data_IF_377526486074
#
_entry.id   IF_377526486074
#
_cell.length_a   1.000
_cell.length_b   1.000
_cell.length_c   1.000
_cell.angle_alpha   90.00
_cell.angle_beta   90.00
_cell.angle_gamma   90.00
#
_symmetry.space_group_name_H-M   'P 1'
#
loop_
_entity.id
_entity.type
_entity.pdbx_description
1 polymer ?
#
# COMPACT_ATOMS: atom_id res chain seq x y z
N UNK A 1 28.72 -10.22 6.45
CA UNK A 1 29.10 -9.51 7.48
C UNK A 1 28.23 -9.85 8.77
N UNK A 2 29.18 -9.86 10.14
CA UNK A 2 28.31 -10.08 11.07
C UNK A 2 27.47 -8.72 11.59
N UNK A 3 26.98 -8.82 11.27
CA UNK A 3 25.45 -7.76 11.39
C UNK A 3 25.91 -7.20 13.77
N UNK A 4 26.21 -5.73 13.57
CA UNK A 4 26.88 -5.80 14.91
C UNK A 4 25.26 -5.79 15.74
N UNK A 5 25.01 -6.36 16.87
CA UNK A 5 23.65 -6.36 17.77
C UNK A 5 23.61 -4.83 17.88
N UNK A 6 22.21 -4.75 17.42
CA UNK A 6 21.88 -3.19 17.97
C UNK A 6 20.64 -3.60 19.24
N UNK A 7 21.36 -3.28 20.47
CA UNK A 7 20.06 -3.86 21.38
C UNK A 7 19.09 -2.69 21.41
N UNK A 8 18.69 -1.86 20.54
CA UNK A 8 17.68 -1.49 20.62
C UNK A 8 16.38 -2.15 19.85
N UNK A 9 17.16 -3.18 18.95
CA UNK A 9 16.32 -3.66 18.08
C UNK A 9 16.14 -5.26 17.57
N UNK A 10 17.27 -6.11 18.53
CA UNK A 10 17.09 -7.04 18.77
C UNK A 10 18.25 -7.61 20.18
N UNK A 11 17.98 -8.75 21.05
CA UNK A 11 18.55 -8.96 21.73
C UNK A 11 18.81 -10.49 22.16
N UNK A 12 19.95 -11.24 22.50
CA UNK A 12 20.49 -12.74 23.04
C UNK A 12 18.99 -12.90 24.38
N UNK A 13 18.29 -13.79 23.96
CA UNK A 13 17.37 -14.71 24.99
C UNK A 13 17.92 -16.00 24.72
N UNK A 14 18.32 -16.09 25.94
CA UNK A 14 18.30 -17.57 26.15
C UNK A 14 19.29 -18.45 25.13
N UNK A 15 20.31 -17.32 24.76
CA UNK A 15 21.47 -17.88 23.32
C UNK A 15 20.80 -18.06 22.33
N UNK A 16 19.87 -17.18 21.59
CA UNK A 16 19.32 -16.96 20.61
C UNK A 16 18.74 -15.92 20.66
N UNK A 17 19.22 -15.13 18.91
CA UNK A 17 18.93 -13.68 18.70
C UNK A 17 17.10 -13.40 18.58
N UNK A 18 17.14 -12.40 18.97
CA UNK A 18 14.79 -12.04 19.03
C UNK A 18 15.19 -10.58 18.61
N UNK A 19 14.58 -10.00 17.75
CA UNK A 19 13.99 -8.84 17.40
C UNK A 19 13.07 -8.18 18.70
N UNK A 20 13.66 -7.32 19.29
CA UNK A 20 12.59 -6.93 20.33
C UNK A 20 12.09 -5.60 19.61
N UNK A 21 12.32 -5.19 18.63
CA UNK A 21 11.50 -4.03 18.19
C UNK A 21 10.92 -4.66 16.76
N UNK A 22 9.61 -4.98 16.91
CA UNK A 22 8.75 -5.41 15.83
C UNK A 22 8.25 -3.73 14.58
N UNK A 23 8.56 -4.16 13.61
CA UNK A 23 8.15 -2.69 12.55
C UNK A 23 6.76 -2.63 12.45
N UNK A 24 6.10 -1.37 12.55
CA UNK A 24 4.86 -1.32 11.81
C UNK A 24 4.57 -1.90 10.14
N UNK A 25 3.44 -2.85 10.48
CA UNK A 25 3.27 -3.11 8.89
C UNK A 25 1.67 -1.91 8.37
N UNK A 26 2.27 -0.72 7.65
CA UNK A 26 1.13 0.18 7.39
C UNK A 26 0.60 0.00 5.87
N UNK A 27 -0.79 -0.32 6.26
CA UNK A 27 -1.29 -0.80 4.85
C UNK A 27 -2.32 0.30 4.10
N UNK A 28 -2.26 0.47 2.86
CA UNK A 28 -3.47 1.67 2.20
C UNK A 28 -4.69 1.05 2.33
N UNK A 29 -5.99 1.42 2.32
CA UNK A 29 -7.30 1.48 2.28
C UNK A 29 -7.55 2.71 1.36
N UNK A 30 -8.69 2.71 0.50
CA UNK A 30 -9.76 3.61 0.09
C UNK A 30 -11.07 3.79 0.21
N UNK A 31 -11.65 2.91 1.01
CA UNK A 31 -12.66 2.70 1.60
C UNK A 31 -12.56 1.58 2.73
N UNK A 32 -14.05 1.51 3.60
CA UNK A 32 -13.96 0.59 4.58
C UNK A 32 -13.94 -0.91 4.11
N UNK A 33 -14.49 -1.16 2.94
CA UNK A 33 -14.50 -2.86 2.57
C UNK A 33 -12.69 -2.91 2.53
N UNK A 34 -11.76 -2.23 1.96
CA UNK A 34 -10.19 -2.40 1.81
C UNK A 34 -9.52 -1.94 3.45
N UNK A 35 -10.38 -1.26 4.18
CA UNK A 35 -9.65 -1.26 5.29
C UNK A 35 -9.86 -2.16 6.10
N UNK A 36 -11.26 -3.37 6.11
CA UNK A 36 -11.13 -4.28 7.05
C UNK A 36 -10.19 -5.27 6.51
N UNK A 37 -10.25 -5.90 5.32
CA UNK A 37 -9.35 -6.33 4.60
C UNK A 37 -8.10 -6.24 5.07
N UNK A 38 -7.47 -4.85 4.83
CA UNK A 38 -5.97 -4.62 5.30
C UNK A 38 -5.92 -5.32 6.80
N UNK A 39 -6.63 -4.98 7.21
CA UNK A 39 -6.39 -5.20 9.24
C UNK A 39 -6.61 -6.59 9.47
N UNK A 40 -7.46 -7.90 8.90
CA UNK A 40 -7.92 -9.14 8.83
C UNK A 40 -6.40 -9.84 8.17
N UNK A 41 -5.71 -9.11 6.84
CA UNK A 41 -4.66 -9.93 7.01
C UNK A 41 -3.52 -9.41 7.39
N UNK A 42 -3.36 -8.75 8.39
CA UNK A 42 -2.14 -8.78 9.37
C UNK A 42 -1.39 -7.23 9.45
N UNK A 43 -2.06 -5.92 8.81
CA UNK A 43 -1.88 -4.66 8.61
C UNK A 43 -1.77 -4.67 10.29
N UNK A 44 -1.04 -3.88 10.81
CA UNK A 44 -0.42 -3.07 12.18
C UNK A 44 -0.93 -1.46 12.09
N UNK A 45 -1.34 -1.07 10.86
CA UNK A 45 -2.08 0.20 10.92
C UNK A 45 -2.37 0.27 9.89
N UNK A 46 -3.17 1.44 9.39
CA UNK A 46 -4.13 1.70 7.93
C UNK A 46 -3.85 2.88 7.43
N UNK A 47 -3.54 3.48 6.51
CA UNK A 47 -3.63 5.13 6.53
C UNK A 47 -5.14 4.92 5.11
N UNK A 48 -5.66 5.87 5.54
CA UNK A 48 -7.05 6.30 4.45
C UNK A 48 -7.09 7.86 4.08
N UNK A 49 -8.11 8.26 3.70
CA UNK A 49 -8.14 9.77 3.05
C UNK A 49 -9.65 10.65 3.55
N UNK A 50 -9.64 11.34 3.80
CA UNK A 50 -10.76 11.48 4.18
C UNK A 50 -11.49 12.84 2.91
N UNK A 51 -12.53 13.06 2.87
CA UNK A 51 -13.07 13.54 1.57
C UNK A 51 -12.86 15.10 1.36
N UNK A 52 -11.83 15.83 1.92
CA UNK A 52 -11.11 16.78 2.03
C UNK A 52 -9.82 16.64 2.40
N UNK A 53 -8.61 17.64 2.00
CA UNK A 53 -7.06 17.88 2.71
C UNK A 53 -6.55 16.56 2.04
N UNK A 54 -6.59 15.77 1.46
CA UNK A 54 -5.92 14.78 0.76
C UNK A 54 -5.70 14.17 -0.75
N UNK A 55 -4.74 13.99 -1.14
CA UNK A 55 -3.90 13.74 -2.43
C UNK A 55 -4.40 12.85 -3.44
N UNK A 56 -5.28 12.09 -2.74
CA UNK A 56 -6.51 11.16 -3.90
C UNK A 56 -7.86 11.52 -3.83
N UNK A 57 -8.23 12.65 -4.04
CA UNK A 57 -9.52 12.87 -4.40
C UNK A 57 -10.61 12.35 -5.05
N UNK A 58 -9.74 11.53 -6.35
CA UNK A 58 -10.49 10.19 -6.91
C UNK A 58 -10.88 8.83 -6.25
N UNK A 59 -10.18 8.76 -5.43
CA UNK A 59 -10.62 7.71 -3.94
C UNK A 59 -11.77 7.93 -3.47
N UNK A 60 -12.52 6.54 -3.25
CA UNK A 60 -13.84 6.71 -2.19
C UNK A 60 -13.86 7.48 -1.22
N UNK A 61 -12.60 7.71 -0.50
CA UNK A 61 -12.63 8.88 0.52
C UNK A 61 -13.64 8.14 1.26
N UNK A 62 -13.13 8.48 2.65
CA UNK A 62 -14.27 8.18 3.61
C UNK A 62 -14.89 9.49 4.34
N UNK A 63 -16.06 8.92 4.69
CA UNK A 63 -16.98 10.28 5.20
C UNK A 63 -15.88 10.34 7.15
N UNK A 64 -16.26 10.88 7.99
CA UNK A 64 -15.75 10.85 9.60
C UNK A 64 -17.00 9.55 9.95
N UNK A 65 -18.43 9.18 9.51
CA UNK A 65 -18.96 8.26 10.11
C UNK A 65 -17.94 6.89 9.89
N UNK A 66 -18.04 6.54 8.41
CA UNK A 66 -16.71 5.28 8.07
C UNK A 66 -15.32 5.03 8.55
N UNK A 67 -15.06 6.74 9.11
CA UNK A 67 -13.89 6.67 9.98
C UNK A 67 -13.97 6.06 11.28
N UNK A 68 -14.51 6.58 11.96
CA UNK A 68 -15.19 6.07 13.52
C UNK A 68 -15.61 4.61 13.75
N UNK A 69 -16.48 4.23 12.04
CA UNK A 69 -16.70 2.16 11.80
C UNK A 69 -15.40 1.92 11.76
N UNK A 70 -14.42 2.18 11.18
CA UNK A 70 -13.15 1.72 10.68
C UNK A 70 -11.98 1.74 11.91
N UNK A 71 -12.09 2.72 12.68
CA UNK A 71 -11.47 2.65 13.97
C UNK A 71 -11.48 1.66 15.11
N UNK A 72 -12.94 1.67 15.03
CA UNK A 72 -14.04 0.85 15.67
C UNK A 72 -13.71 -0.56 15.51
N UNK A 73 -13.52 -0.86 14.39
CA UNK A 73 -12.95 -2.40 13.72
C UNK A 73 -11.58 -2.31 13.64
N UNK A 74 -10.97 -1.36 13.46
CA UNK A 74 -9.42 -1.54 13.83
C UNK A 74 -9.15 -1.67 15.33
N UNK A 75 -9.56 -1.26 16.46
CA UNK A 75 -9.43 -1.54 17.65
C UNK A 75 -9.54 -3.03 17.88
N UNK A 76 -10.68 -3.79 17.43
CA UNK A 76 -10.69 -5.11 17.80
C UNK A 76 -9.95 -5.98 17.82
N UNK A 77 -8.45 -5.59 16.30
CA UNK A 77 -7.48 -6.03 16.03
C UNK A 77 -5.97 -5.82 16.57
N UNK A 78 -6.37 -4.63 17.52
CA UNK A 78 -5.31 -4.03 17.86
C UNK A 78 -4.25 -2.84 16.74
N UNK A 79 -4.90 -2.32 15.87
CA UNK A 79 -4.85 -1.60 14.41
C UNK A 79 -5.00 -0.33 14.77
N UNK A 80 -4.49 0.28 14.41
CA UNK A 80 -4.34 1.86 14.49
C UNK A 80 -4.92 2.67 12.48
N UNK A 81 -5.92 4.03 12.91
CA UNK A 81 -6.00 4.24 11.80
C UNK A 81 -5.39 5.87 11.50
N UNK A 82 -4.66 6.04 10.39
CA UNK A 82 -4.31 7.20 9.99
C UNK A 82 -4.93 8.34 9.15
N UNK A 83 -5.01 9.34 8.88
CA UNK A 83 -5.95 10.22 7.69
C UNK A 83 -4.48 10.84 7.31
N UNK A 84 -4.32 10.67 5.92
CA UNK A 84 -3.72 11.94 4.94
C UNK A 84 -4.43 13.25 4.58
N UNK A 85 -3.69 14.10 5.20
CA UNK A 85 -4.40 15.66 5.58
C UNK A 85 -3.05 16.24 4.56
N UNK A 86 -2.67 15.72 3.38
CA UNK A 86 -1.05 15.95 2.80
C UNK A 86 -0.83 17.02 1.69
N UNK A 87 -2.10 17.44 0.95
CA UNK A 87 -2.35 18.84 0.58
C UNK A 87 -0.64 19.61 0.52
N UNK A 88 -0.61 20.48 -0.06
CA UNK A 88 -0.30 21.80 0.38
C UNK A 88 -1.71 22.96 -0.36
N UNK A 89 -1.42 23.20 1.29
CA UNK A 89 -2.63 24.60 1.36
C UNK A 89 -2.94 25.68 0.69
N UNK A 90 -4.02 25.76 0.07
CA UNK A 90 -3.52 27.51 -0.51
C UNK A 90 -4.92 27.95 0.18
N UNK A 91 -4.70 29.42 -0.08
CA UNK A 91 -5.94 30.47 0.88
C UNK A 91 -7.29 29.44 1.19
N UNK A 92 -7.96 29.13 0.09
CA UNK A 92 -8.76 28.57 -0.46
C UNK A 92 -9.06 27.49 0.69
N UNK A 93 -8.21 26.53 1.29
CA UNK A 93 -8.26 25.73 1.61
C UNK A 93 -7.73 25.76 3.55
N UNK A 94 -8.10 27.21 3.70
CA UNK A 94 -8.28 27.84 5.68
C UNK A 94 -9.52 27.82 5.96
N UNK A 95 -10.42 27.96 5.05
CA UNK A 95 -11.85 27.88 6.14
C UNK A 95 -12.14 26.83 5.98
N UNK A 96 -12.68 25.60 7.23
CA UNK A 96 -13.35 24.76 7.06
C UNK A 96 -12.10 23.80 8.13
N UNK A 97 -10.77 23.95 8.04
CA UNK A 97 -9.77 23.28 8.28
C UNK A 97 -9.90 23.23 9.66
N UNK A 98 -10.07 23.81 10.39
CA UNK A 98 -10.58 23.47 12.15
C UNK A 98 -11.58 22.73 12.18
N UNK A 99 -13.01 22.68 11.58
CA UNK A 99 -14.01 21.85 11.77
C UNK A 99 -13.14 20.65 11.13
N UNK A 100 -12.99 20.04 9.85
CA UNK A 100 -12.08 19.29 9.48
C UNK A 100 -11.42 18.61 10.36
N UNK A 101 -10.50 19.21 11.43
CA UNK A 101 -9.33 18.51 12.71
C UNK A 101 -10.70 17.61 13.49
N UNK A 102 -11.28 18.90 13.77
CA UNK A 102 -12.22 18.41 15.28
C UNK A 102 -13.09 17.41 14.35
N UNK A 103 -13.09 17.08 13.18
CA UNK A 103 -14.16 16.16 12.55
C UNK A 103 -12.90 14.56 12.82
N UNK A 104 -12.09 14.64 12.34
CA UNK A 104 -11.06 13.83 12.74
C UNK A 104 -10.72 13.15 14.49
N UNK A 105 -10.84 14.26 15.11
CA UNK A 105 -10.58 14.07 16.60
C UNK A 105 -11.83 13.50 17.34
N UNK A 106 -12.80 14.07 16.87
CA UNK A 106 -14.29 13.38 16.95
C UNK A 106 -15.08 11.58 16.19
N UNK A 107 -13.94 11.11 15.17
CA UNK A 107 -13.59 10.00 14.47
C UNK A 107 -12.83 9.12 15.20
N UNK A 108 -11.89 10.06 15.82
CA UNK A 108 -11.14 9.22 17.10
C UNK A 108 -9.57 8.19 16.27
N UNK A 109 -9.14 9.07 15.56
CA UNK A 109 -8.47 8.73 14.66
C UNK A 109 -7.33 8.39 15.06
N UNK A 110 -5.82 8.01 15.26
CA UNK A 110 -5.07 7.81 16.36
C UNK A 110 -3.84 8.95 15.43
N UNK A 111 -3.70 9.08 14.25
CA UNK A 111 -2.57 10.28 13.34
C UNK A 111 -2.77 10.59 12.31
N UNK A 112 -2.71 11.73 11.74
CA UNK A 112 -2.84 12.35 10.27
C UNK A 112 -1.45 12.46 10.00
N UNK A 113 -1.52 12.29 8.64
CA UNK A 113 -0.07 12.22 7.87
C UNK A 113 -0.34 13.53 6.68
N UNK A 114 0.50 14.50 7.23
CA UNK A 114 0.58 15.68 6.78
C UNK A 114 2.02 16.21 6.18
N UNK A 115 1.84 17.68 4.88
CA UNK A 115 2.79 18.65 4.55
C UNK A 115 2.79 19.18 4.49
N UNK A 116 1.85 20.30 4.80
CA UNK A 116 2.00 22.00 5.43
C UNK A 116 1.86 22.09 6.61
N UNK A 117 2.70 23.28 6.75
CA UNK A 117 2.60 24.00 8.30
C UNK A 117 1.22 24.19 8.59
N UNK A 118 0.70 24.72 7.92
CA UNK A 118 -0.85 25.62 8.01
C UNK A 118 -1.36 24.43 9.36
N UNK A 119 -1.52 22.93 8.50
CA UNK A 119 -2.64 22.34 8.70
C UNK A 119 -1.70 21.51 10.25
N UNK A 120 -0.52 21.29 10.37
CA UNK A 120 0.35 21.14 11.80
C UNK A 120 -0.12 21.50 12.69
N UNK A 121 0.48 22.91 12.59
CA UNK A 121 -0.36 23.92 13.76
C UNK A 121 -1.34 23.85 14.09
N UNK A 122 -2.39 23.63 13.29
CA UNK A 122 -3.94 23.60 13.48
C UNK A 122 -4.32 22.05 14.17
N UNK A 123 -3.79 20.85 14.04
CA UNK A 123 -3.93 20.12 14.27
C UNK A 123 -3.74 20.10 15.94
N UNK A 124 -2.23 20.81 15.90
CA UNK A 124 -1.38 20.38 17.40
C UNK A 124 -2.32 21.49 18.59
N UNK A 125 -3.31 22.33 17.62
CA UNK A 125 -4.09 22.94 18.70
C UNK A 125 -5.40 22.79 19.20
N UNK A 126 -6.06 22.35 18.39
CA UNK A 126 -7.40 21.45 18.46
C UNK A 126 -7.25 20.21 19.28
N UNK A 127 -6.62 19.49 18.28
CA UNK A 127 -6.69 18.27 18.80
C UNK A 127 -4.97 17.07 19.09
N UNK A 128 -4.39 18.31 19.96
CA UNK A 128 -3.21 17.21 20.21
C UNK A 128 -2.95 15.94 20.99
N UNK A 129 -3.47 15.28 20.73
CA UNK A 129 -3.85 13.69 20.92
C UNK A 129 -3.54 12.93 19.81
N UNK A 130 -3.91 13.61 18.99
CA UNK A 130 -3.14 12.75 17.21
C UNK A 130 -2.30 13.05 17.26
N UNK A 131 -1.35 12.36 16.49
CA UNK A 131 -0.19 11.83 16.04
C UNK A 131 -0.05 12.74 15.32
N UNK A 132 1.36 13.55 14.83
CA UNK A 132 1.25 14.46 13.78
C UNK A 132 2.67 13.94 12.53
N UNK A 133 2.13 12.92 11.70
CA UNK A 133 3.30 12.23 10.76
C UNK A 133 3.50 13.37 9.56
N UNK A 134 5.00 13.25 9.69
CA UNK A 134 4.84 14.41 8.19
C UNK A 134 5.26 13.30 6.98
N UNK A 135 4.38 14.04 6.19
CA UNK A 135 4.30 13.37 4.68
C UNK A 135 6.27 13.24 3.51
N UNK A 136 5.82 12.17 3.18
CA UNK A 136 6.86 11.93 1.97
C UNK A 136 6.90 13.36 1.05
N UNK A 137 5.74 14.28 1.10
CA UNK A 137 5.51 15.34 0.19
C UNK A 137 6.49 16.71 0.91
N UNK A 138 7.63 16.44 1.83
CA UNK A 138 8.27 17.68 1.95
C UNK A 138 9.82 17.06 1.96
N UNK A 139 9.77 15.96 1.14
CA UNK A 139 10.98 15.20 0.16
C UNK A 139 12.19 14.79 1.24
N UNK A 140 11.92 14.43 2.45
CA UNK A 140 13.13 14.49 2.97
C UNK A 140 13.75 13.22 2.86
N UNK A 141 15.29 13.77 3.33
CA UNK A 141 16.27 12.60 2.69
C UNK A 141 17.47 12.69 2.72
N UNK A 142 17.49 14.02 3.92
CA UNK A 142 19.04 13.66 5.22
C UNK A 142 18.60 13.71 6.14
N UNK A 143 19.34 13.60 7.38
CA UNK A 143 19.41 13.65 8.76
C UNK A 143 18.98 15.12 9.64
N UNK A 144 19.41 16.23 9.43
CA UNK A 144 19.54 17.46 9.25
C UNK A 144 18.15 18.16 8.63
N UNK A 145 17.06 17.45 7.89
CA UNK A 145 15.88 18.09 7.65
C UNK A 145 15.33 17.04 8.61
N UNK A 146 15.35 16.07 9.14
CA UNK A 146 14.79 14.98 10.16
C UNK A 146 14.61 15.60 11.44
N UNK A 147 16.22 16.29 11.53
CA UNK A 147 16.43 16.67 12.95
C UNK A 147 15.89 17.57 12.57
N UNK A 148 15.42 18.45 12.32
CA UNK A 148 14.28 20.01 11.96
C UNK A 148 13.13 19.81 12.53
N UNK A 149 12.74 18.37 11.65
CA UNK A 149 10.91 18.50 12.10
C UNK A 149 11.02 17.60 13.35
N UNK A 150 11.95 16.89 13.96
CA UNK A 150 12.39 16.70 15.22
C UNK A 150 11.89 18.10 16.51
N UNK A 151 12.72 18.44 15.97
CA UNK A 151 12.62 20.14 16.85
C UNK A 151 11.35 20.59 16.91
N UNK A 152 10.78 20.80 15.64
CA UNK A 152 9.78 21.27 15.27
C UNK A 152 8.69 20.11 16.23
N UNK A 153 8.71 19.09 16.91
CA UNK A 153 7.80 18.65 17.71
C UNK A 153 7.04 17.13 17.01
N UNK A 154 7.60 16.97 15.78
CA UNK A 154 6.50 15.72 14.98
C UNK A 154 7.26 14.21 15.63
N UNK A 155 6.42 13.26 15.87
CA UNK A 155 6.55 12.36 16.07
C UNK A 155 7.01 10.94 15.22
N UNK A 156 6.79 11.21 13.72
CA UNK A 156 7.29 10.61 12.71
C UNK A 156 7.39 11.28 11.48
N UNK A 157 8.52 10.60 11.09
CA UNK A 157 8.67 11.31 9.33
C UNK A 157 8.65 10.37 8.22
N UNK A 158 7.68 10.66 7.10
CA UNK A 158 8.34 9.69 6.45
C UNK A 158 9.20 10.32 5.58
N UNK A 159 10.02 9.04 4.97
CA UNK A 159 10.78 10.08 3.87
C UNK A 159 10.98 9.73 2.67
N UNK A 160 11.39 10.61 1.85
CA UNK A 160 10.92 10.26 0.68
C UNK A 160 12.00 9.13 -0.22
N UNK A 161 10.88 8.50 -1.20
CA UNK A 161 11.43 7.35 -1.72
C UNK A 161 13.13 7.25 -2.20
N UNK A 162 13.17 8.47 -2.21
CA UNK A 162 14.55 8.98 -3.24
C UNK A 162 15.85 8.65 -2.28
N UNK A 163 15.60 8.43 -1.03
CA UNK A 163 16.50 7.89 -0.21
C UNK A 163 17.17 6.10 0.47
N UNK A 164 18.37 6.44 0.21
CA UNK A 164 19.32 4.92 0.42
C UNK A 164 19.08 4.02 1.51
N UNK A 165 19.37 2.95 1.71
CA UNK A 165 19.94 2.22 2.86
C UNK A 165 20.86 3.08 4.02
N UNK A 166 21.90 3.47 3.25
CA UNK A 166 22.65 4.02 3.77
C UNK A 166 22.66 5.39 4.52
N UNK A 167 21.27 6.49 3.83
CA UNK A 167 21.55 7.90 4.02
C UNK A 167 20.14 7.58 5.53
N UNK A 168 19.52 6.27 5.41
CA UNK A 168 18.44 5.84 6.20
C UNK A 168 19.10 5.51 7.61
N UNK A 169 19.67 4.65 7.52
CA UNK A 169 21.17 4.32 8.73
C UNK A 169 21.95 5.32 9.29
N UNK A 170 22.42 6.28 8.41
CA UNK A 170 22.37 7.73 9.10
C UNK A 170 21.72 8.45 10.13
N UNK A 171 20.39 8.47 9.17
CA UNK A 171 19.40 9.28 9.87
C UNK A 171 18.93 8.48 11.49
N UNK A 172 18.75 6.75 11.33
CA UNK A 172 18.65 6.48 12.64
C UNK A 172 20.00 6.93 13.45
N UNK A 173 20.90 6.97 13.38
CA UNK A 173 22.16 6.85 14.25
C UNK A 173 22.01 8.65 14.87
N UNK A 174 21.98 9.63 14.00
CA UNK A 174 22.05 10.79 14.42
C UNK A 174 20.68 11.17 14.90
N UNK A 175 19.62 11.01 14.72
CA UNK A 175 18.17 11.41 15.40
C UNK A 175 17.11 10.38 15.85
N UNK A 176 16.80 10.20 17.15
CA UNK A 176 15.89 9.47 17.81
C UNK A 176 14.26 10.00 16.94
N UNK A 177 14.10 9.79 16.23
CA UNK A 177 12.55 9.97 15.63
C UNK A 177 12.08 8.97 14.81
N UNK A 178 11.48 8.48 14.80
CA UNK A 178 10.38 7.60 14.39
C UNK A 178 9.84 7.75 13.17
N UNK A 179 10.80 7.07 11.69
CA UNK A 179 11.17 6.77 10.39
C UNK A 179 10.20 5.96 9.91
N UNK A 180 9.28 6.47 9.08
CA UNK A 180 8.73 5.52 8.00
C UNK A 180 9.24 5.22 6.62
N UNK A 181 8.98 3.73 5.92
CA UNK A 181 9.59 4.21 4.19
C UNK A 181 8.68 2.93 3.66
N UNK A 182 8.70 3.91 2.46
CA UNK A 182 7.56 3.07 1.65
C UNK A 182 8.00 1.42 1.18
N UNK A 183 7.85 0.63 1.41
CA UNK A 183 8.08 -0.99 0.73
C UNK A 183 7.63 -1.55 -0.38
N UNK A 184 6.75 -1.00 -1.39
CA UNK A 184 5.92 -1.92 -1.78
C UNK A 184 4.95 -1.12 -2.93
N UNK A 185 4.94 -0.95 -4.11
CA UNK A 185 3.87 -0.47 -4.75
C UNK A 185 4.29 0.72 -5.67
N UNK A 186 3.69 2.06 -6.01
CA UNK A 186 3.61 2.42 -7.26
C UNK A 186 4.99 3.60 -6.94
N UNK A 187 6.10 4.12 -7.84
CA UNK A 187 6.90 5.02 -8.17
C UNK A 187 6.50 6.07 -8.77
N UNK A 188 7.15 7.32 -8.48
CA UNK A 188 6.95 8.43 -9.09
C UNK A 188 8.05 8.72 -9.74
N UNK A 189 7.90 9.39 -10.94
CA UNK A 189 9.01 9.61 -11.78
C UNK A 189 9.57 10.97 -11.48
N UNK A 190 9.03 11.66 -10.75
CA UNK A 190 9.62 12.93 -10.17
C UNK A 190 9.56 13.07 -8.66
N UNK A 191 10.50 13.63 -7.79
CA UNK A 191 11.09 13.53 -6.74
C UNK A 191 9.88 13.38 -5.78
N UNK A 192 9.58 12.97 -4.82
CA UNK A 192 8.78 13.10 -3.91
C UNK A 192 8.23 14.45 -3.13
N UNK A 193 6.80 14.46 -3.64
CA UNK A 193 6.09 15.89 -3.53
C UNK A 193 6.70 16.68 -4.17
N UNK A 194 7.60 16.98 -5.43
CA UNK A 194 7.98 18.14 -6.72
C UNK A 194 7.35 17.78 -7.39
N UNK A 195 6.54 17.30 -7.74
CA UNK A 195 6.13 16.76 -9.10
C UNK A 195 4.77 18.14 -9.91
N UNK A 196 4.93 18.59 -11.30
CA UNK A 196 3.82 19.23 -11.74
C UNK A 196 3.49 18.85 -13.17
N UNK A 197 3.77 17.54 -13.63
CA UNK A 197 3.63 16.99 -14.58
C UNK A 197 2.04 16.72 -14.89
N UNK A 198 1.26 16.71 -14.04
CA UNK A 198 -0.12 16.68 -13.87
C UNK A 198 -0.45 17.91 -14.53
N UNK A 199 -0.13 19.01 -13.79
CA UNK A 199 -0.29 20.39 -14.21
C UNK A 199 -0.22 20.57 -15.56
N UNK A 200 0.90 20.72 -16.11
CA UNK A 200 1.32 21.01 -17.71
C UNK A 200 0.28 20.13 -18.65
N UNK A 201 0.22 18.79 -17.99
CA UNK A 201 -0.88 18.02 -18.88
C UNK A 201 -2.05 17.86 -18.91
N UNK A 202 -2.94 18.15 -18.01
CA UNK A 202 -4.29 18.13 -17.76
C UNK A 202 -4.54 19.24 -16.83
N UNK A 203 -3.57 20.09 -16.48
CA UNK A 203 -4.45 21.36 -15.79
C UNK A 203 -5.00 21.16 -14.30
N UNK A 204 -4.59 19.72 -13.66
CA UNK A 204 -4.95 19.06 -12.53
C UNK A 204 -3.99 19.27 -11.32
N UNK A 205 -3.77 20.31 -10.27
CA UNK A 205 -2.48 19.71 -9.85
C UNK A 205 -2.34 18.62 -8.81
N UNK A 206 -0.91 18.01 -9.38
CA UNK A 206 -0.52 16.92 -8.54
C UNK A 206 -0.72 16.67 -7.25
N UNK A 207 -0.11 18.02 -6.28
CA UNK A 207 0.06 18.43 -4.84
C UNK A 207 -0.99 18.95 -4.10
N UNK A 208 -2.16 18.87 -4.92
CA UNK A 208 -3.49 19.30 -4.34
C UNK A 208 -4.35 18.13 -4.90
N UNK A 209 -3.85 16.77 -5.13
CA UNK A 209 -5.01 16.31 -5.08
C UNK A 209 -5.46 15.34 -7.06
N UNK A 210 -4.54 16.30 -7.65
CA UNK A 210 -4.84 16.13 -9.00
C UNK A 210 -4.16 15.03 -9.93
N UNK A 211 -3.16 14.46 -9.50
CA UNK A 211 -2.51 13.72 -10.07
C UNK A 211 -3.19 12.31 -10.89
N UNK A 212 -3.08 12.55 -12.56
CA UNK A 212 -3.35 11.92 -13.21
C UNK A 212 -3.00 11.19 -13.84
N UNK A 213 -1.27 10.38 -13.15
CA UNK A 213 -0.48 9.58 -13.57
C UNK A 213 -0.27 9.65 -14.88
N UNK A 214 -0.02 11.04 -15.63
CA UNK A 214 0.80 11.61 -16.93
C UNK A 214 1.46 10.79 -16.93
N UNK A 215 2.91 10.76 -15.93
CA UNK A 215 4.15 9.92 -15.97
C UNK A 215 4.02 8.80 -16.72
N UNK A 216 2.64 7.97 -16.66
CA UNK A 216 2.31 6.54 -17.02
C UNK A 216 1.43 6.18 -18.47
N UNK A 217 1.51 7.53 -18.83
CA UNK A 217 0.81 7.30 -20.41
C UNK A 217 1.81 6.83 -21.07
N UNK A 218 1.41 6.72 -22.57
CA UNK A 218 2.07 6.01 -23.67
C UNK A 218 2.40 7.49 -24.12
N UNK A 219 3.85 7.77 -24.67
CA UNK A 219 4.10 9.29 -25.68
C UNK A 219 4.48 9.02 -27.02
N UNK A 220 3.88 9.87 -28.34
CA UNK A 220 4.58 9.81 -28.98
C UNK A 220 6.17 11.10 -29.40
N UNK A 221 6.92 10.73 -28.98
CA UNK A 221 8.16 11.96 -29.27
C UNK A 221 8.48 12.34 -30.47
N UNK A 222 8.33 13.62 -30.81
CA UNK A 222 7.90 14.72 -32.14
C UNK A 222 9.60 15.73 -32.14
N UNK A 223 10.46 15.41 -32.93
CA UNK A 223 11.53 16.41 -33.06
C UNK A 223 11.32 17.50 -33.29
N UNK A 224 10.99 18.79 -33.47
CA UNK A 224 11.12 19.84 -34.15
C UNK A 224 12.46 20.32 -34.82
N UNK A 225 12.76 19.89 -36.39
CA UNK A 225 14.16 20.79 -36.88
C UNK A 225 14.37 22.30 -37.06
N UNK A 226 15.42 22.23 -37.45
CA UNK A 226 15.58 24.22 -37.77
C UNK A 226 14.83 25.01 -39.00
N UNK A 227 14.18 23.42 -39.31
CA UNK A 227 12.96 23.94 -40.39
C UNK A 227 11.65 24.20 -40.07
N UNK A 228 11.56 23.73 -38.61
CA UNK A 228 9.64 23.48 -37.96
C UNK A 228 9.09 22.48 -39.06
N UNK A 229 9.89 21.49 -39.38
CA UNK A 229 9.38 20.48 -39.64
C UNK A 229 9.20 19.20 -38.32
N UNK A 230 8.45 18.85 -38.63
CA UNK A 230 8.14 17.61 -37.29
C UNK A 230 8.35 16.09 -37.54
N UNK A 231 9.62 15.56 -36.78
CA UNK A 231 9.75 14.20 -37.65
C UNK A 231 9.69 13.72 -36.16
N UNK A 232 8.85 12.15 -36.11
CA UNK A 232 9.11 11.14 -34.64
C UNK A 232 9.91 10.66 -34.71
N UNK A 233 10.69 10.98 -33.10
CA UNK A 233 11.94 10.54 -32.48
C UNK A 233 11.95 9.19 -32.42
N UNK A 234 10.99 8.50 -31.83
CA UNK A 234 10.66 6.81 -31.70
C UNK A 234 10.48 6.22 -32.89
N UNK A 235 11.62 6.16 -33.59
CA UNK A 235 10.97 4.61 -34.66
C UNK A 235 10.72 3.78 -34.03
N UNK A 236 9.63 2.69 -34.22
CA UNK A 236 9.18 1.75 -33.79
C UNK A 236 7.81 1.63 -33.23
N UNK A 237 7.54 0.09 -32.81
CA UNK A 237 6.17 -0.05 -32.27
C UNK A 237 6.51 0.20 -30.77
N UNK A 238 7.18 0.78 -30.10
CA UNK A 238 7.20 1.01 -28.46
C UNK A 238 7.03 2.88 -28.34
N UNK A 239 5.56 3.27 -27.89
CA UNK A 239 5.66 4.36 -27.38
C UNK A 239 6.79 4.67 -26.15
N UNK A 240 7.40 6.19 -26.02
CA UNK A 240 7.28 6.25 -25.29
C UNK A 240 7.13 6.69 -23.69
N UNK A 241 7.42 5.68 -22.62
CA UNK A 241 6.84 6.03 -21.39
C UNK A 241 7.58 6.94 -20.19
N UNK A 242 7.71 7.39 -19.55
CA UNK A 242 8.11 8.30 -18.16
C UNK A 242 8.17 7.04 -17.12
N UNK A 243 7.52 6.53 -16.96
CA UNK A 243 7.31 5.14 -16.07
C UNK A 243 8.18 4.40 -15.35
N UNK A 244 8.99 4.72 -14.31
CA UNK A 244 10.01 3.66 -13.00
C UNK A 244 9.04 2.56 -12.82
N UNK A 245 9.48 1.48 -12.69
CA UNK A 245 8.73 -0.20 -12.24
C UNK A 245 8.44 0.32 -10.99
N UNK A 246 7.40 -0.35 -10.55
CA UNK A 246 7.08 -0.25 -9.05
C UNK A 246 7.82 -0.44 -8.22
N UNK A 247 7.79 -0.12 -6.78
CA UNK A 247 9.06 -0.88 -5.74
C UNK A 247 8.50 -2.08 -5.16
N UNK A 248 9.08 -2.69 -5.36
CA UNK A 248 9.20 -3.95 -4.01
C UNK A 248 10.63 -4.56 -3.77
N UNK A 249 10.24 -4.32 -2.04
CA UNK A 249 11.35 -4.15 -1.05
C UNK A 249 11.55 -5.56 -0.14
N UNK A 250 10.56 -6.45 -0.57
CA UNK A 250 10.59 -7.46 0.08
C UNK A 250 11.74 -8.55 0.34
N UNK A 251 12.91 -8.59 -0.21
CA UNK A 251 14.13 -9.05 0.12
C UNK A 251 15.01 -8.10 1.20
N UNK A 252 14.51 -7.04 1.17
CA UNK A 252 15.18 -5.66 1.84
C UNK A 252 14.56 -5.89 3.56
N UNK A 253 13.66 -6.63 3.89
CA UNK A 253 12.62 -6.34 4.94
C UNK A 253 13.36 -6.70 6.32
N UNK A 254 14.72 -7.50 6.29
CA UNK A 254 14.94 -7.93 6.99
C UNK A 254 16.17 -6.71 7.49
N UNK A 255 16.85 -6.31 6.73
CA UNK A 255 17.88 -5.17 6.59
C UNK A 255 16.91 -3.82 7.22
N UNK A 256 15.78 -3.69 6.46
CA UNK A 256 14.70 -2.85 7.43
C UNK A 256 14.64 -2.47 8.43
N UNK A 257 14.69 -4.00 8.78
CA UNK A 257 14.39 -4.36 10.40
C UNK A 257 15.59 -4.36 11.17
N UNK A 258 16.48 -4.14 10.78
CA UNK A 258 17.93 -4.15 11.02
C UNK A 258 18.51 -3.01 11.67
N UNK A 259 17.94 -1.70 10.88
CA UNK A 259 18.18 -0.33 10.18
C UNK A 259 17.09 0.29 11.55
N UNK A 260 16.44 -0.17 11.90
CA UNK A 260 15.55 0.17 12.97
C UNK A 260 14.46 1.07 11.98
N UNK A 261 14.24 0.56 11.47
CA UNK A 261 12.99 0.73 10.52
C UNK A 261 11.50 1.04 11.53
N UNK A 262 10.79 2.13 12.08
CA UNK A 262 9.92 1.86 12.74
C UNK A 262 8.40 1.89 11.93
N UNK A 263 8.04 2.03 10.91
CA UNK A 263 6.88 2.04 9.93
C UNK A 263 7.69 1.69 8.50
N UNK A 264 6.35 0.40 8.08
CA UNK A 264 6.80 0.15 6.64
C UNK A 264 5.41 0.17 5.72
N UNK A 265 5.84 0.79 4.92
CA UNK A 265 4.67 1.77 4.07
C UNK A 265 4.27 0.70 3.16
N UNK A 266 3.17 0.14 2.35
CA UNK A 266 2.36 -0.16 0.95
C UNK A 266 1.53 1.00 0.55
N UNK A 267 2.15 1.41 -0.63
CA UNK A 267 1.32 1.87 -1.84
C UNK A 267 0.89 1.15 -2.35
N UNK A 268 -1.00 1.66 -2.12
CA UNK A 268 -2.03 0.95 -3.09
C UNK A 268 -3.48 1.90 -2.95
N UNK A 269 -3.71 2.46 -2.32
CA UNK A 269 -5.21 3.26 -1.40
C UNK A 269 -6.29 2.91 -2.95
N UNK A 270 -5.84 3.00 -4.29
CA UNK A 270 -6.50 2.92 -5.43
C UNK A 270 -6.26 1.04 -6.15
N UNK A 271 -5.59 0.57 -5.44
CA UNK A 271 -5.57 -1.05 -5.95
C UNK A 271 -6.47 -1.83 -5.28
N UNK A 272 -7.37 -2.99 -6.18
CA UNK A 272 -8.26 -4.16 -5.47
C UNK A 272 -7.65 -4.30 -4.15
N UNK A 273 -8.90 -4.71 -3.70
CA UNK A 273 -8.92 -5.58 -2.28
C UNK A 273 -8.08 -6.81 -2.32
N UNK A 274 -8.02 -7.43 -3.60
CA UNK A 274 -7.19 -8.55 -3.94
C UNK A 274 -5.59 -8.30 -3.47
N UNK A 275 -5.36 -7.18 -4.29
CA UNK A 275 -3.98 -6.33 -3.83
C UNK A 275 -3.54 -6.33 -2.40
N UNK A 276 -4.39 -5.66 -1.77
CA UNK A 276 -4.54 -5.22 -0.49
C UNK A 276 -3.77 -6.52 0.32
N UNK A 277 -4.71 -7.38 -0.08
CA UNK A 277 -4.84 -8.83 1.01
C UNK A 277 -3.72 -9.67 0.69
N UNK A 278 -3.53 -9.55 -0.73
CA UNK A 278 -2.10 -10.74 -1.36
C UNK A 278 -1.00 -9.66 -0.36
N UNK A 279 -0.48 -8.51 -0.70
CA UNK A 279 0.64 -7.87 -0.51
C UNK A 279 0.63 -7.71 1.18
N UNK A 280 -0.36 -6.59 1.87
CA UNK A 280 -0.43 -7.48 3.24
C UNK A 280 -0.11 -8.75 3.99
N UNK A 281 -0.52 -9.45 3.61
CA UNK A 281 -0.65 -11.36 4.41
C UNK A 281 1.12 -11.27 3.86
N UNK A 282 1.84 -11.04 2.65
CA UNK A 282 3.21 -11.48 2.20
C UNK A 282 3.97 -11.12 2.95
N UNK A 283 4.01 -9.65 3.01
CA UNK A 283 4.82 -8.89 3.95
C UNK A 283 4.42 -9.23 5.49
N UNK A 284 3.45 -9.35 6.15
CA UNK A 284 3.17 -9.92 7.30
C UNK A 284 3.87 -11.13 7.85
N UNK A 285 3.74 -12.12 6.65
CA UNK A 285 4.25 -12.99 7.20
C UNK A 285 5.83 -13.20 6.82
N UNK A 286 6.54 -12.61 6.32
CA UNK A 286 8.30 -12.24 5.75
C UNK A 286 8.40 -11.79 6.86
N UNK A 287 8.03 -10.19 7.85
CA UNK A 287 8.13 -9.51 9.08
C UNK A 287 8.03 -10.20 10.00
N UNK A 288 7.24 -11.28 9.82
CA UNK A 288 7.02 -12.28 11.46
C UNK A 288 7.90 -13.52 11.48
N UNK A 289 8.52 -13.90 10.38
CA UNK A 289 8.91 -14.97 10.16
C UNK A 289 10.49 -14.74 10.66
N UNK A 290 10.70 -13.17 10.06
CA UNK A 290 12.18 -12.64 10.46
C UNK A 290 12.41 -12.66 11.99
N UNK A 291 11.41 -12.35 12.12
CA UNK A 291 11.74 -11.57 13.83
C UNK A 291 11.49 -12.75 14.52
N UNK A 292 11.09 -13.77 14.37
CA UNK A 292 10.77 -15.35 15.05
C UNK A 292 12.48 -15.71 14.94
N UNK A 293 13.01 -15.97 14.13
CA UNK A 293 14.50 -16.54 13.97
C UNK A 293 15.26 -15.97 12.61
N UNK A 294 15.33 -14.79 13.18
CA UNK A 294 16.58 -13.77 12.44
C UNK A 294 17.98 -14.80 12.25
N UNK A 295 18.55 -15.35 12.57
CA UNK A 295 19.77 -16.22 12.32
C UNK A 295 19.28 -17.53 10.98
N UNK A 296 18.76 -17.63 10.90
CA UNK A 296 18.01 -18.96 10.46
C UNK A 296 16.88 -18.34 8.92
N UNK A 297 16.96 -17.04 9.00
CA UNK A 297 15.49 -16.65 7.56
C UNK A 297 15.95 -16.51 6.45
N UNK A 298 15.33 -17.32 5.78
CA UNK A 298 15.30 -17.22 4.35
C UNK A 298 14.18 -16.86 3.47
N UNK A 299 13.95 -16.07 2.89
CA UNK A 299 13.08 -15.58 1.79
C UNK A 299 12.63 -17.24 1.16
N UNK A 300 10.83 -17.46 1.21
CA UNK A 300 10.65 -17.93 0.59
C UNK A 300 10.59 -18.30 -0.59
N UNK A 301 10.17 -18.87 -1.47
CA UNK A 301 10.35 -18.39 -3.18
C UNK A 301 8.52 -18.16 -3.20
N UNK A 302 7.75 -18.82 -2.61
CA UNK A 302 6.50 -18.70 -2.53
C UNK A 302 6.03 -17.52 -2.42
N UNK A 303 6.66 -16.59 -1.28
CA UNK A 303 5.79 -15.09 -1.21
C UNK A 303 6.52 -14.33 -2.51
N UNK A 304 7.17 -14.97 -2.71
CA UNK A 304 7.84 -13.77 -4.06
C UNK A 304 6.80 -14.21 -5.52
N UNK A 305 6.48 -15.45 -5.70
CA UNK A 305 5.64 -15.56 -6.47
C UNK A 305 4.17 -15.17 -6.02
N UNK A 306 3.68 -15.45 -5.16
CA UNK A 306 2.45 -14.61 -4.15
C UNK A 306 1.94 -13.04 -4.93
N UNK A 307 3.39 -12.14 -4.51
CA UNK A 307 3.36 -11.58 -4.99
C UNK A 307 3.07 -10.99 -6.26
N UNK A 308 3.49 -12.22 -7.33
CA UNK A 308 3.27 -11.91 -8.36
C UNK A 308 1.94 -12.55 -9.43
N UNK A 309 1.44 -12.98 -8.30
CA UNK A 309 -0.50 -13.39 -8.46
C UNK A 309 -1.09 -11.86 -8.73
N UNK A 310 -0.95 -10.77 -8.21
CA UNK A 310 -1.92 -9.55 -8.26
C UNK A 310 -0.86 -8.45 -8.81
N UNK A 311 0.45 -8.49 -9.31
CA UNK A 311 1.22 -7.41 -9.67
C UNK A 311 0.91 -7.14 -11.18
N UNK A 312 0.65 -6.18 -11.51
CA UNK A 312 0.21 -5.33 -12.96
C UNK A 312 1.51 -4.46 -13.30
N UNK A 313 2.59 -4.71 -13.13
CA UNK A 313 3.64 -4.15 -13.31
C UNK A 313 4.90 -4.76 -12.86
N UNK A 314 5.96 -4.69 -13.97
CA UNK A 314 7.39 -4.93 -13.23
C UNK A 314 7.70 -4.15 -11.96
N UNK A 315 8.56 -4.51 -10.79
CA UNK A 315 9.04 -4.52 -9.64
C UNK A 315 10.65 -3.94 -9.56
N UNK A 316 10.92 -3.30 -8.80
CA UNK A 316 12.22 -2.78 -8.89
C UNK A 316 12.52 -2.42 -6.86
N UNK A 317 13.83 -2.54 -6.74
CA UNK A 317 13.82 -1.76 -5.44
C UNK A 317 14.50 -0.51 -5.51
N UNK A 318 14.20 0.24 -6.13
CA UNK A 318 14.60 1.36 -6.54
C UNK A 318 15.73 2.38 -5.93
N UNK A 319 15.56 2.93 -5.12
CA UNK A 319 16.50 4.13 -4.23
C UNK A 319 17.20 3.43 -3.44
N UNK A 320 16.44 2.15 -2.82
CA UNK A 320 16.47 1.44 -1.47
C UNK A 320 18.48 1.39 -1.59
N UNK A 321 18.46 0.85 -2.86
CA UNK A 321 20.01 -0.26 -2.99
C UNK A 321 20.94 1.03 -3.27
N UNK A 322 20.27 1.84 -3.71
CA UNK A 322 21.16 3.16 -4.42
C UNK A 322 20.70 3.44 -5.71
N UNK A 323 21.66 5.03 -6.61
CA UNK A 323 20.74 5.28 -7.67
C UNK A 323 20.18 4.74 -8.40
N UNK A 324 18.51 4.65 -9.10
CA UNK A 324 17.96 3.89 -9.99
C UNK A 324 18.87 4.42 -11.44
N UNK A 325 19.33 2.85 -11.97
CA UNK A 325 19.53 3.12 -13.83
C UNK A 325 18.08 3.01 -14.71
N UNK A 326 18.66 2.87 -15.55
CA UNK A 326 18.07 2.35 -17.38
C UNK A 326 16.98 1.20 -16.78
N UNK A 327 17.65 -0.11 -15.50
CA UNK A 327 16.88 -1.34 -15.60
C UNK A 327 15.55 -0.73 -14.82
N UNK A 328 15.42 0.53 -14.17
CA UNK A 328 14.62 0.67 -13.07
C UNK A 328 13.46 1.22 -13.81
N UNK A 329 13.34 1.65 -15.22
CA UNK A 329 12.57 2.50 -16.31
C UNK A 329 11.92 1.06 -16.71
N UNK A 330 10.92 1.21 -16.85
CA UNK A 330 10.11 0.54 -17.68
C UNK A 330 10.05 1.58 -19.52
N UNK A 331 10.38 -0.14 -19.98
CA UNK A 331 10.42 0.07 -21.64
C UNK A 331 9.48 -0.87 -22.45
N UNK A 332 8.92 0.19 -23.22
CA UNK A 332 7.43 -1.00 -23.97
C UNK A 332 5.97 -0.55 -23.22
N UNK A 333 5.66 -2.11 -23.24
CA UNK A 333 4.45 -2.15 -23.03
C UNK A 333 4.31 -1.83 -21.81
N UNK A 334 3.78 -1.37 -20.92
CA UNK A 334 3.57 -0.82 -19.63
C UNK A 334 2.88 -1.60 -19.18
N UNK A 335 1.78 -2.59 -19.35
CA UNK A 335 0.82 -3.60 -18.27
C UNK A 335 1.70 -4.85 -18.65
N UNK A 336 2.12 -5.21 -17.25
CA UNK A 336 2.17 -6.93 -16.76
C UNK A 336 0.30 -7.19 -16.55
N UNK A 337 0.11 -8.64 -17.71
CA UNK A 337 -0.81 -8.82 -17.02
C UNK A 337 -0.73 -9.93 -15.92
N UNK A 338 -1.63 -9.39 -15.07
CA UNK A 338 -1.52 -10.03 -13.92
C UNK A 338 -1.67 -12.16 -14.04
N UNK A 339 -1.36 -12.93 -13.27
CA UNK A 339 -1.09 -14.53 -13.85
C UNK A 339 -2.73 -14.76 -13.19
N UNK A 340 -2.99 -14.03 -11.97
CA UNK A 340 -4.43 -14.34 -11.48
C UNK A 340 -6.05 -13.59 -11.42
N UNK A 341 -6.51 -13.54 -11.50
CA UNK A 341 -8.24 -13.27 -11.63
C UNK A 341 -8.72 -12.93 -9.99
N UNK A 342 -9.20 -12.23 -9.56
CA UNK A 342 -9.89 -12.19 -8.50
C UNK A 342 -11.07 -12.44 -8.82
N UNK A 343 -11.14 -13.60 -8.46
CA UNK A 343 -12.77 -14.21 -8.46
C UNK A 343 -13.83 -13.83 -7.85
N UNK A 344 -13.26 -14.24 -6.08
CA UNK A 344 -14.63 -13.50 -5.33
C UNK A 344 -14.45 -13.31 -4.10
N UNK A 345 -15.03 -13.18 -2.59
CA UNK A 345 -14.74 -12.61 -1.49
C UNK A 345 -15.72 -13.70 -0.90
N UNK A 346 -15.28 -14.72 0.68
CA UNK A 346 -15.86 -15.13 0.67
C UNK A 346 -17.18 -14.50 2.08
N UNK A 347 -18.44 -15.04 1.81
CA UNK A 347 -19.25 -14.58 2.81
C UNK A 347 -19.51 -15.13 4.25
N UNK A 348 -19.61 -16.51 3.73
CA UNK A 348 -19.65 -17.34 4.73
C UNK A 348 -19.57 -18.59 4.19
N UNK A 349 -19.82 -19.54 5.08
CA UNK A 349 -19.33 -21.32 5.20
C UNK A 349 -20.31 -21.96 6.02
N UNK A 350 -21.12 -22.74 5.74
CA UNK A 350 -21.92 -23.91 6.64
C UNK A 350 -20.90 -25.49 6.57
N UNK A 351 -20.53 -25.48 7.58
CA UNK A 351 -19.67 -26.33 7.90
C UNK A 351 -20.44 -27.34 7.76
N UNK A 352 -21.44 -28.08 7.89
CA UNK A 352 -22.85 -29.22 7.80
C UNK A 352 -23.30 -29.57 7.11
N UNK A 353 -23.39 -28.47 6.06
CA UNK A 353 -23.47 -29.01 4.46
C UNK A 353 -22.27 -28.79 3.34
N UNK A 354 -21.17 -28.28 4.17
CA UNK A 354 -20.04 -28.19 2.91
C UNK A 354 -20.25 -27.23 2.45
N UNK A 355 -20.97 -26.01 2.63
CA UNK A 355 -20.80 -24.86 1.11
C UNK A 355 -20.58 -23.86 1.41
N UNK A 356 -20.04 -22.96 0.56
CA UNK A 356 -19.44 -21.58 0.49
C UNK A 356 -20.63 -20.74 0.03
N UNK A 357 -20.48 -19.75 0.58
CA UNK A 357 -21.62 -18.56 -0.21
C UNK A 357 -19.85 -17.21 -0.42
N UNK A 358 -20.09 -17.16 -1.25
CA UNK A 358 -19.19 -16.11 -2.31
C UNK A 358 -19.94 -15.01 -3.00
N UNK A 359 -19.38 -13.53 -2.86
CA UNK A 359 -19.73 -12.92 -3.60
C UNK A 359 -18.61 -12.65 -5.13
N UNK A 360 -19.69 -12.82 -6.06
CA UNK A 360 -18.84 -13.16 -7.03
C UNK A 360 -17.72 -11.20 -7.50
N UNK A 361 -16.73 -11.58 -7.56
CA UNK A 361 -15.75 -10.21 -8.11
C UNK A 361 -15.33 -10.41 -9.74
N UNK A 362 -15.18 -11.86 -10.41
CA UNK A 362 -14.80 -12.15 -11.66
C UNK A 362 -15.56 -13.02 -11.84
N UNK A 363 -15.93 -13.25 -13.38
CA UNK A 363 -16.24 -14.54 -14.29
C UNK A 363 -15.96 -15.88 -13.78
N UNK A 364 -16.37 -16.66 -13.33
CA UNK A 364 -16.04 -17.83 -13.36
C UNK A 364 -17.29 -19.12 -13.53
N UNK A 365 -16.99 -20.45 -13.72
CA UNK A 365 -17.91 -21.15 -14.35
C UNK A 365 -17.47 -22.58 -14.03
N UNK A 366 -18.24 -23.67 -13.40
CA UNK A 366 -18.59 -25.17 -12.95
C UNK A 366 -17.36 -25.94 -13.89
N UNK A 367 -16.21 -26.78 -13.65
CA UNK A 367 -15.01 -27.16 -13.90
C UNK A 367 -13.86 -26.00 -13.89
N UNK A 368 -13.84 -25.18 -13.31
CA UNK A 368 -12.64 -24.58 -13.19
C UNK A 368 -11.63 -25.02 -12.10
N UNK A 369 -10.86 -24.42 -11.90
CA UNK A 369 -9.85 -24.71 -10.76
C UNK A 369 -9.62 -23.30 -10.46
N UNK A 370 -9.88 -23.26 -8.80
CA UNK A 370 -9.85 -21.73 -8.57
C UNK A 370 -8.71 -22.05 -6.88
N UNK A 371 -8.33 -20.91 -6.34
CA UNK A 371 -7.08 -20.75 -5.34
C UNK A 371 -7.76 -20.30 -4.31
N UNK A 372 -8.13 -20.76 -3.26
CA UNK A 372 -8.86 -20.01 -2.06
C UNK A 372 -7.30 -19.31 -1.06
N UNK A 373 -7.45 -18.24 -0.64
CA UNK A 373 -6.42 -17.62 0.85
C UNK A 373 -6.76 -16.74 1.37
N UNK A 374 -6.27 -16.90 2.82
CA UNK A 374 -6.69 -15.44 3.50
C UNK A 374 -6.38 -16.07 5.02
N UNK A 375 -6.57 -15.19 5.86
CA UNK A 375 -6.63 -15.54 7.43
C UNK A 375 -7.19 -16.36 7.57
N UNK A 376 -6.14 -17.08 9.07
CA UNK A 376 -6.64 -18.62 9.61
C UNK A 376 -6.73 -20.05 8.26
N UNK A 377 -6.52 -19.91 7.06
CA UNK A 377 -6.05 -21.29 6.41
C UNK A 377 -5.07 -20.81 5.28
N UNK A 378 -4.37 -22.53 5.05
CA UNK A 378 -3.43 -22.23 4.45
C UNK A 378 -3.82 -22.03 2.91
N UNK A 379 -3.29 -22.15 1.73
CA UNK A 379 -3.91 -21.79 0.38
C UNK A 379 -3.94 -22.61 -0.21
N UNK A 380 -5.27 -22.99 -0.70
CA UNK A 380 -5.21 -25.02 -1.63
C UNK A 380 -6.31 -24.53 -2.44
N UNK A 381 -6.23 -25.02 -3.48
CA UNK A 381 -6.73 -25.18 -4.91
C UNK A 381 -7.76 -26.04 -4.66
N UNK A 382 -9.22 -25.72 -5.76
CA UNK A 382 -10.28 -26.87 -5.63
C UNK A 382 -11.00 -26.78 -7.09
N UNK A 383 -11.57 -27.73 -7.74
CA UNK A 383 -12.22 -27.46 -8.98
C UNK A 383 -13.49 -26.94 -8.06
N UNK A 384 -14.27 -26.15 -8.77
CA UNK A 384 -15.64 -25.64 -8.88
C UNK A 384 -16.95 -26.78 -9.82
N UNK A 385 -17.67 -27.24 -8.82
CA UNK A 385 -18.47 -28.66 -9.67
C UNK A 385 -19.27 -27.89 -10.01
N UNK A 386 -19.97 -27.46 -9.44
CA UNK A 386 -21.73 -27.01 -9.48
C UNK A 386 -21.55 -25.17 -9.01
N UNK A 387 -22.50 -24.73 -9.25
CA UNK A 387 -22.59 -23.33 -8.76
C UNK A 387 -24.15 -23.19 -9.02
N UNK A 388 -24.58 -22.71 -7.61
CA UNK A 388 -25.79 -22.32 -7.55
C UNK A 388 -26.16 -20.77 -7.15
N UNK A 389 -27.42 -19.69 -7.28
CA UNK A 389 -27.63 -18.97 -6.88
C UNK A 389 -28.08 -19.04 -5.42
N UNK A 390 -28.84 -17.76 -5.25
CA UNK A 390 -29.32 -17.31 -3.41
C UNK A 390 -30.62 -18.32 -3.40
N UNK A 391 -31.47 -18.60 -4.20
CA UNK A 391 -32.66 -19.77 -4.36
C UNK A 391 -32.00 -21.28 -4.32
N UNK A 392 -31.34 -20.97 -5.08
CA UNK A 392 -30.84 -22.70 -4.65
C UNK A 392 -30.90 -23.17 -6.24
N UNK A 393 -30.88 -22.06 -7.44
CA UNK A 393 -31.31 -22.56 -8.95
C UNK A 393 -29.64 -23.00 -9.33
N UNK A 394 -29.49 -23.70 -10.03
CA UNK A 394 -28.37 -24.32 -10.64
C UNK A 394 -28.02 -23.40 -11.89
N UNK A 395 -26.32 -22.69 -11.49
CA UNK A 395 -25.90 -21.74 -12.64
C UNK A 395 -25.06 -22.32 -13.68
N UNK A 396 -24.94 -22.10 -14.83
CA UNK A 396 -24.09 -22.44 -15.95
C UNK A 396 -22.95 -21.83 -15.76
N UNK A 397 -22.85 -20.50 -15.16
CA UNK A 397 -21.33 -19.14 -14.73
C UNK A 397 -21.85 -18.46 -13.51
N UNK A 398 -21.02 -18.45 -12.81
CA UNK A 398 -21.57 -16.74 -12.41
C UNK A 398 -20.80 -15.61 -13.16
N UNK A 399 -21.85 -14.72 -13.56
CA UNK A 399 -21.22 -13.75 -14.88
C UNK A 399 -21.68 -12.27 -14.20
N UNK A 400 -22.58 -11.93 -13.21
CA UNK A 400 -22.71 -11.16 -12.83
C UNK A 400 -22.11 -10.28 -11.45
N UNK A 401 -21.25 -9.06 -11.76
CA UNK A 401 -20.74 -8.34 -10.86
C UNK A 401 -21.09 -8.04 -9.44
N UNK A 402 -20.94 -8.56 -8.64
CA UNK A 402 -21.14 -8.58 -6.81
C UNK A 402 -22.50 -9.75 -6.70
N UNK A 403 -22.84 -10.97 -7.34
CA UNK A 403 -23.47 -11.75 -7.74
C UNK A 403 -23.44 -12.73 -6.28
N UNK A 404 -24.46 -13.14 -5.30
CA UNK A 404 -23.89 -14.09 -4.57
C UNK A 404 -24.54 -15.38 -4.97
N UNK A 405 -23.28 -16.54 -4.61
CA UNK A 405 -23.45 -17.99 -5.37
C UNK A 405 -22.83 -18.92 -4.47
N UNK A 406 -23.30 -20.05 -4.62
CA UNK A 406 -22.88 -21.01 -3.62
C UNK A 406 -22.39 -21.89 -4.46
N UNK A 407 -21.71 -22.90 -4.01
CA UNK A 407 -21.21 -24.06 -4.37
C UNK A 407 -20.42 -24.79 -3.20
N UNK A 408 -20.39 -26.45 -3.11
CA UNK A 408 -19.49 -27.27 -2.46
C UNK A 408 -18.09 -26.91 -2.30
N UNK A 409 -17.54 -26.79 -0.92
CA UNK A 409 -16.17 -26.87 -0.87
C UNK A 409 -16.09 -27.69 0.57
N UNK A 410 -14.98 -28.69 0.59
CA UNK A 410 -14.59 -29.91 1.52
C UNK A 410 -14.26 -29.29 2.55
N UNK A 411 -12.95 -27.63 2.53
CA UNK A 411 -12.39 -27.07 3.08
C UNK A 411 -12.97 -25.93 3.44
N UNK A 412 -12.94 -25.72 5.43
CA UNK A 412 -13.26 -24.95 5.31
C UNK A 412 -12.77 -23.69 4.80
N UNK A 413 -14.01 -21.97 4.91
CA UNK A 413 -13.65 -20.80 4.62
C UNK A 413 -13.88 -20.07 5.82
N UNK A 414 -13.45 -18.78 5.46
CA UNK A 414 -14.06 -17.99 6.47
C UNK A 414 -14.48 -16.78 5.82
N UNK A 415 -15.20 -15.64 6.46
CA UNK A 415 -15.40 -14.59 6.04
C UNK A 415 -14.31 -13.53 5.50
N UNK A 416 -14.03 -12.67 4.17
CA UNK A 416 -13.59 -12.16 3.84
C UNK A 416 -12.16 -12.79 3.39
N UNK A 417 -11.89 -14.80 3.48
CA UNK A 417 -11.04 -15.18 2.54
C UNK A 417 -11.06 -15.17 1.08
N UNK A 418 -10.32 -15.00 0.35
CA UNK A 418 -10.46 -14.35 -1.35
C UNK A 418 -10.96 -15.93 -2.26
N UNK A 419 -11.05 -15.74 -3.24
CA UNK A 419 -11.14 -16.92 -4.18
C UNK A 419 -10.80 -16.36 -5.31
N UNK A 420 -9.52 -17.20 -6.03
CA UNK A 420 -8.82 -16.53 -6.97
C UNK A 420 -8.87 -17.82 -8.08
N UNK A 421 -8.28 -17.06 -9.44
CA UNK A 421 -8.48 -18.25 -10.69
C UNK A 421 -7.26 -17.76 -11.66
N UNK A 422 -6.51 -18.70 -11.92
CA UNK A 422 -5.36 -18.04 -13.27
C UNK A 422 -6.02 -17.64 -14.34
N UNK A 423 -5.39 -16.96 -15.19
CA UNK A 423 -5.54 -16.47 -16.27
C UNK A 423 -5.36 -17.41 -17.49
#
# INVERSE_FOLDING_TARGET
MSIAINDKISQIVNGKRVIVKKPELLAPAGNLEKLKIAVQYGADAVFIGGQEYGLRSNAGNFTFDEMKEGVEFAKKYGARIYVTTNIFAHNENIDGLEDYILGLKGAGVAGIIVADPLIIETCRRLAPEIEVHLSTQQSLSNWKAVQFWKEEGLERVVLARETSAEEIKEMKEKVDIEIETFIHGAMCIAYSGRCTLSNHMTARDSNRGGCCQSCRWDYDLYKLDQQDEVAQFNEGDSPFAMSPKDLKLIESIPQMIELGIDSLKIEGRMKSIHYVATVVSVYRKVIDAYCADPENFVIQKEWLEELDKCANRDTAPAFFEGVPGYKEQMFGNHSKKTTFDFAGLVLDYDAENQIVTLQQRNYFKPGQEVEFFGPEIENFTTVVEKIWDEDGNELDAARHPMQIVKFKLDKPVYPNNMMRKEI
#
